data_IF_184156459473
#
_entry.id   IF_184156459473
#
_cell.length_a   1.000
_cell.length_b   1.000
_cell.length_c   1.000
_cell.angle_alpha   90.00
_cell.angle_beta   90.00
_cell.angle_gamma   90.00
#
_symmetry.space_group_name_H-M   'P 1'
#
loop_
_entity.id
_entity.type
_entity.pdbx_description
1 polymer ?
#
# COMPACT_ATOMS: atom_id res chain seq x y z
N UNK A 1 6.99 -9.25 20.51
CA UNK A 1 5.95 -10.45 20.85
C UNK A 1 4.66 -10.28 19.41
N UNK A 2 4.66 -11.79 18.86
CA UNK A 2 3.68 -11.35 17.42
C UNK A 2 2.14 -12.07 17.95
N UNK A 3 1.39 -11.20 17.59
CA UNK A 3 0.15 -11.24 17.75
C UNK A 3 -0.95 -11.11 16.80
N UNK A 4 -1.82 -12.18 17.28
CA UNK A 4 -2.85 -12.61 15.46
C UNK A 4 -3.90 -11.54 16.23
N UNK A 5 -4.40 -10.83 15.21
CA UNK A 5 -5.77 -10.02 15.89
C UNK A 5 -6.79 -10.58 14.62
N UNK A 6 -7.97 -10.54 15.40
CA UNK A 6 -9.24 -10.71 14.46
C UNK A 6 -10.10 -9.26 14.57
N UNK A 7 -10.26 -8.79 13.07
CA UNK A 7 -10.77 -7.58 13.16
C UNK A 7 -12.09 -8.08 12.69
N UNK A 8 -13.29 -7.45 12.92
CA UNK A 8 -14.43 -7.10 12.21
C UNK A 8 -14.80 -6.45 11.59
N UNK A 9 -15.22 -6.47 10.26
CA UNK A 9 -15.64 -5.24 9.40
C UNK A 9 -17.12 -5.31 9.16
N UNK A 10 -17.48 -4.90 8.15
CA UNK A 10 -18.57 -5.13 7.51
C UNK A 10 -18.70 -5.82 5.85
N UNK A 11 -17.80 -6.36 5.96
CA UNK A 11 -17.34 -7.36 4.63
C UNK A 11 -17.03 -8.70 5.33
N UNK A 12 -17.17 -8.74 6.27
CA UNK A 12 -16.35 -10.05 7.02
C UNK A 12 -15.32 -9.82 8.10
N UNK A 13 -14.55 -11.02 8.87
CA UNK A 13 -13.65 -10.88 9.96
C UNK A 13 -12.30 -10.92 9.14
N UNK A 14 -11.60 -9.82 9.39
CA UNK A 14 -10.16 -9.93 8.62
C UNK A 14 -9.34 -10.24 9.68
N UNK A 15 -7.92 -10.78 9.76
CA UNK A 15 -6.53 -11.16 10.46
C UNK A 15 -5.75 -10.29 9.98
N UNK A 16 -5.26 -9.76 10.92
CA UNK A 16 -4.34 -8.80 10.88
C UNK A 16 -3.15 -9.71 11.60
N UNK A 17 -2.01 -9.41 11.98
CA UNK A 17 -0.88 -9.72 12.78
C UNK A 17 0.03 -8.65 13.38
N UNK A 18 0.60 -8.26 15.00
CA UNK A 18 1.14 -7.48 15.26
C UNK A 18 2.91 -8.44 15.25
N UNK A 19 3.54 -7.59 15.02
CA UNK A 19 4.77 -7.71 15.12
C UNK A 19 5.60 -6.79 15.78
N UNK A 20 6.75 -7.10 16.29
CA UNK A 20 7.88 -6.03 16.17
C UNK A 20 7.67 -4.80 15.77
N UNK A 21 8.36 -3.68 16.18
CA UNK A 21 8.82 -2.42 15.87
C UNK A 21 7.51 -1.94 15.11
N UNK A 22 6.44 -1.90 16.00
CA UNK A 22 5.27 -1.06 15.65
C UNK A 22 5.02 -1.39 14.44
N UNK A 23 4.76 -2.69 13.95
CA UNK A 23 4.26 -3.50 12.44
C UNK A 23 3.28 -3.84 12.75
N UNK A 24 2.18 -3.59 11.38
CA UNK A 24 0.85 -4.91 11.66
C UNK A 24 1.20 -5.46 10.09
N UNK A 25 0.88 -6.49 9.84
CA UNK A 25 0.36 -6.79 8.43
C UNK A 25 -1.21 -7.40 8.44
N UNK A 26 -1.73 -6.96 7.74
CA UNK A 26 -3.07 -7.39 7.03
C UNK A 26 -3.12 -7.62 5.89
N UNK A 27 -2.06 -8.43 5.56
CA UNK A 27 -1.96 -8.98 3.95
C UNK A 27 -3.20 -9.61 3.88
N UNK A 28 -3.10 -10.45 2.68
CA UNK A 28 -4.43 -11.63 2.18
C UNK A 28 -5.81 -11.30 2.49
N UNK A 29 -6.36 -10.59 3.04
CA UNK A 29 -7.53 -10.51 3.46
C UNK A 29 -8.42 -10.01 2.66
N UNK A 30 -8.62 -9.92 1.19
CA UNK A 30 -9.47 -9.80 0.15
C UNK A 30 -9.94 -7.99 0.52
N UNK A 31 -9.43 -7.51 1.59
CA UNK A 31 -10.21 -5.85 1.84
C UNK A 31 -10.30 -4.76 0.58
N UNK A 32 -11.16 -4.40 0.71
CA UNK A 32 -11.46 -3.21 -0.53
C UNK A 32 -11.51 -1.75 -0.45
N UNK A 33 -11.48 -2.13 1.76
CA UNK A 33 -11.32 -0.85 2.33
C UNK A 33 -10.53 -0.88 3.18
N UNK A 34 -9.71 -0.16 3.89
CA UNK A 34 -8.71 -0.24 4.64
C UNK A 34 -9.98 -0.43 6.29
N UNK A 35 -10.17 -0.95 6.79
CA UNK A 35 -11.02 -1.35 8.54
C UNK A 35 -10.99 -0.04 9.00
N UNK A 36 -11.84 0.73 9.58
CA UNK A 36 -12.01 1.67 10.29
C UNK A 36 -11.50 1.42 11.79
N UNK A 37 -11.63 0.11 12.36
CA UNK A 37 -10.92 -0.46 13.81
C UNK A 37 -9.88 -1.04 13.19
N UNK A 38 -9.11 -0.77 12.12
CA UNK A 38 -7.59 -1.07 12.38
C UNK A 38 -7.25 0.41 12.52
N UNK A 39 -7.17 1.72 11.81
CA UNK A 39 -7.06 2.79 12.46
C UNK A 39 -7.22 4.08 13.60
N UNK A 40 -8.94 3.58 13.93
CA UNK A 40 -8.81 3.84 15.39
C UNK A 40 -8.07 3.28 16.09
N UNK A 41 -8.01 2.26 16.49
CA UNK A 41 -7.02 1.01 17.79
C UNK A 41 -5.80 1.26 17.32
N UNK A 42 -4.93 1.50 16.45
CA UNK A 42 -3.81 1.43 15.88
C UNK A 42 -3.15 2.35 15.15
N UNK A 43 -3.71 3.29 14.60
CA UNK A 43 -3.72 4.53 13.73
C UNK A 43 -2.21 5.54 14.07
N UNK A 44 -2.49 5.34 15.44
CA UNK A 44 -1.63 5.94 16.64
C UNK A 44 0.27 5.74 16.56
N UNK A 45 -0.05 4.10 16.81
CA UNK A 45 0.78 3.56 17.26
C UNK A 45 1.81 2.71 15.90
N UNK A 46 1.03 2.46 15.03
CA UNK A 46 1.82 1.51 13.60
C UNK A 46 2.33 2.38 13.05
N UNK A 47 3.75 1.94 12.74
CA UNK A 47 5.08 2.55 11.67
C UNK A 47 5.17 1.90 10.39
N UNK A 48 4.97 0.74 10.77
CA UNK A 48 4.92 0.03 9.29
C UNK A 48 3.65 -0.79 9.40
N UNK A 49 2.74 -0.42 7.61
CA UNK A 49 1.85 -1.07 7.79
C UNK A 49 2.29 -2.10 6.28
N UNK A 50 1.45 -3.67 6.22
CA UNK A 50 1.75 -4.01 5.42
C UNK A 50 0.06 -4.82 4.97
N UNK A 51 -0.32 -4.45 3.78
CA UNK A 51 -1.79 -4.77 3.53
C UNK A 51 -1.74 -4.80 1.79
N UNK A 52 -0.17 -5.88 1.49
CA UNK A 52 0.12 -6.51 0.03
C UNK A 52 -1.32 -7.45 -0.09
N UNK A 53 -1.96 -7.71 -1.28
CA UNK A 53 -2.49 -8.88 -1.88
C UNK A 53 -3.81 -8.52 -1.57
N UNK A 54 -4.00 -7.32 -1.33
CA UNK A 54 -5.87 -7.28 -1.06
C UNK A 54 -6.48 -6.63 -2.59
N UNK A 55 -7.84 -5.93 -2.18
CA UNK A 55 -8.53 -5.25 -3.27
C UNK A 55 -8.44 -3.11 -3.14
N UNK A 56 -7.74 -3.21 -2.62
CA UNK A 56 -7.52 -1.36 -1.98
C UNK A 56 -7.61 -0.55 -3.21
N UNK A 57 -8.63 0.31 -3.21
CA UNK A 57 -8.19 0.91 -4.23
C UNK A 57 -8.17 2.56 -3.85
N UNK A 58 -9.10 2.51 -2.64
CA UNK A 58 -9.26 3.94 -1.91
C UNK A 58 -8.60 3.96 -0.56
N UNK A 59 -7.47 4.59 -0.61
CA UNK A 59 -6.60 4.54 0.45
C UNK A 59 -6.95 5.98 1.24
N UNK A 60 -7.88 6.40 1.69
CA UNK A 60 -8.01 7.62 2.46
C UNK A 60 -8.19 7.84 3.72
N UNK A 61 -8.31 6.77 3.94
CA UNK A 61 -8.53 6.56 5.81
C UNK A 61 -6.82 6.18 6.30
N UNK A 62 -5.94 6.01 5.56
CA UNK A 62 -4.55 6.14 5.01
C UNK A 62 -4.30 7.75 6.48
N UNK A 63 -4.92 8.48 6.06
CA UNK A 63 -5.36 10.04 6.94
C UNK A 63 -4.81 9.46 8.47
N UNK A 64 -5.58 8.87 8.98
CA UNK A 64 -5.78 8.62 10.29
C UNK A 64 -3.75 7.63 10.68
N UNK A 65 -3.46 7.47 10.03
CA UNK A 65 -1.74 6.92 10.70
C UNK A 65 -0.80 8.02 10.02
N UNK A 66 -0.45 8.82 11.25
CA UNK A 66 0.34 9.89 10.63
C UNK A 66 1.78 9.64 11.56
N UNK A 67 1.95 8.32 12.12
CA UNK A 67 3.34 8.19 12.07
C UNK A 67 3.51 7.36 11.28
N UNK A 68 2.98 6.51 10.24
CA UNK A 68 3.65 6.00 9.56
C UNK A 68 4.85 5.88 8.22
N UNK A 69 5.76 5.36 8.62
CA UNK A 69 7.27 5.10 7.75
C UNK A 69 7.04 4.51 6.64
N UNK A 70 6.57 3.35 6.75
CA UNK A 70 6.94 2.32 5.60
C UNK A 70 5.28 1.39 5.44
N UNK A 71 5.14 1.75 4.15
CA UNK A 71 4.05 1.23 3.46
C UNK A 71 4.23 0.14 2.14
N UNK A 72 3.32 -1.09 2.85
CA UNK A 72 3.47 -1.74 1.35
C UNK A 72 1.97 -2.43 1.41
N UNK A 73 2.05 -2.13 -0.47
CA UNK A 73 0.74 -2.48 -0.72
C UNK A 73 0.31 -3.12 -2.60
N UNK A 74 1.35 -3.98 -1.94
CA UNK A 74 2.07 -4.83 -3.59
C UNK A 74 0.79 -5.70 -3.97
N UNK A 75 0.20 -5.76 -5.11
CA UNK A 75 -0.80 -6.30 -5.29
C UNK A 75 -1.73 -5.93 -4.55
N UNK A 76 -2.41 -4.83 -5.26
CA UNK A 76 -3.34 -4.28 -4.95
C UNK A 76 -4.22 -3.76 -5.99
N UNK A 77 -5.13 -2.64 -6.02
CA UNK A 77 -6.35 -1.68 -7.26
C UNK A 77 -6.02 -0.25 -7.32
N UNK A 78 -4.73 -0.37 -6.85
CA UNK A 78 -4.14 1.64 -6.99
C UNK A 78 -3.53 1.78 -8.17
N UNK A 79 -4.62 3.23 -8.91
CA UNK A 79 -4.11 3.54 -10.10
C UNK A 79 -3.83 5.08 -10.24
N UNK A 80 -3.34 5.84 -11.38
CA UNK A 80 -2.80 6.75 -11.34
C UNK A 80 -3.42 8.40 -11.02
N UNK A 81 -4.82 7.94 -11.39
CA UNK A 81 -5.42 8.75 -10.22
C UNK A 81 -5.94 8.28 -8.52
N UNK A 82 -5.26 7.13 -8.17
CA UNK A 82 -5.43 7.58 -7.30
C UNK A 82 -4.94 8.49 -6.00
N UNK A 83 -5.46 9.12 -5.01
CA UNK A 83 -4.52 10.31 -4.34
C UNK A 83 -4.38 9.86 -3.19
N UNK A 84 -3.66 9.84 -2.31
CA UNK A 84 -2.89 9.08 -1.32
C UNK A 84 -3.15 10.49 -0.48
N UNK A 85 -3.98 10.57 0.87
CA UNK A 85 -4.20 11.68 2.13
C UNK A 85 -2.58 12.00 2.29
N UNK A 86 -2.61 12.95 3.25
CA UNK A 86 -1.38 13.46 3.88
C UNK A 86 -0.50 12.58 4.94
N UNK A 87 0.77 12.00 4.36
CA UNK A 87 1.39 10.99 5.24
C UNK A 87 3.01 11.87 5.44
N UNK A 88 2.91 12.94 6.59
CA UNK A 88 4.43 13.84 6.29
C UNK A 88 5.47 12.67 6.94
N UNK A 89 5.22 11.41 7.50
CA UNK A 89 6.29 10.38 7.85
C UNK A 89 6.76 9.50 7.41
N UNK A 90 6.00 9.28 6.18
CA UNK A 90 6.05 8.50 5.60
C UNK A 90 7.66 8.37 4.41
N UNK A 91 8.22 7.37 4.40
CA UNK A 91 9.63 7.43 3.93
C UNK A 91 9.74 6.23 2.67
N UNK A 92 9.00 5.03 2.91
CA UNK A 92 9.14 3.94 1.39
C UNK A 92 7.97 3.74 1.47
N UNK A 93 7.29 3.46 0.16
CA UNK A 93 6.11 3.00 -0.28
C UNK A 93 6.65 1.93 -1.50
N UNK A 94 5.90 1.05 -1.08
CA UNK A 94 5.83 -0.26 -2.28
C UNK A 94 4.56 -0.39 -2.85
N UNK A 95 4.10 -0.01 -4.16
CA UNK A 95 3.07 -0.47 -5.04
C UNK A 95 3.22 -1.27 -6.03
N UNK A 96 4.23 -2.51 -5.88
CA UNK A 96 4.70 -3.49 -6.82
C UNK A 96 3.21 -3.63 -7.69
N UNK A 97 2.91 -4.31 -8.41
CA UNK A 97 1.99 -5.15 -9.29
C UNK A 97 0.62 -4.28 -8.63
N UNK A 98 0.41 -3.37 -8.96
CA UNK A 98 -0.72 -2.29 -9.16
C UNK A 98 -1.08 -1.61 -10.89
N UNK A 99 -2.08 -0.96 -11.05
CA UNK A 99 -2.90 -0.27 -12.17
C UNK A 99 -2.44 1.01 -12.44
N UNK A 100 -1.13 1.23 -11.70
CA UNK A 100 -0.48 3.09 -12.16
C UNK A 100 -0.34 2.81 -13.81
N UNK A 101 -0.96 3.31 -14.70
CA UNK A 101 -0.20 3.35 -16.33
C UNK A 101 0.50 4.72 -16.67
N UNK A 102 0.02 5.66 -15.47
CA UNK A 102 0.71 7.15 -16.08
C UNK A 102 1.82 7.66 -14.44
N UNK A 103 2.72 7.59 -14.62
CA UNK A 103 3.70 8.64 -13.08
C UNK A 103 3.86 9.58 -13.63
N UNK A 104 3.49 10.16 -14.85
CA UNK A 104 3.33 11.81 -14.66
C UNK A 104 2.29 12.10 -14.45
N UNK A 105 0.68 11.46 -14.18
CA UNK A 105 0.24 12.31 -13.29
C UNK A 105 0.23 11.95 -11.73
N UNK A 106 0.78 10.41 -11.94
CA UNK A 106 0.78 9.65 -10.08
C UNK A 106 2.23 10.51 -9.69
N UNK A 107 3.33 10.68 -9.69
CA UNK A 107 4.19 10.67 -9.05
C UNK A 107 4.01 12.08 -8.31
N UNK A 108 3.45 13.19 -9.16
CA UNK A 108 4.21 14.52 -8.42
C UNK A 108 2.34 14.90 -7.44
N UNK A 109 1.27 14.14 -7.78
CA UNK A 109 0.07 14.03 -6.57
C UNK A 109 0.65 13.26 -5.59
N UNK A 110 1.39 12.04 -5.68
CA UNK A 110 2.34 11.50 -4.56
C UNK A 110 3.57 12.51 -3.84
N UNK A 111 4.20 13.03 -4.60
CA UNK A 111 5.21 13.97 -3.75
C UNK A 111 4.35 15.66 -2.42
N UNK A 112 3.30 15.50 -3.38
CA UNK A 112 2.32 16.42 -2.23
C UNK A 112 1.99 15.81 -1.14
N UNK A 113 1.38 14.96 -1.22
CA UNK A 113 0.66 14.10 0.00
C UNK A 113 1.74 13.72 0.83
N UNK A 114 2.71 13.24 0.21
CA UNK A 114 4.06 12.07 0.98
C UNK A 114 5.54 13.08 0.53
N UNK A 115 5.54 14.37 1.49
CA UNK A 115 6.93 15.32 0.98
C UNK A 115 8.13 15.11 1.53
N UNK A 116 8.19 13.72 2.50
CA UNK A 116 9.14 13.01 2.82
C UNK A 116 9.81 11.50 2.69
N UNK A 117 9.11 11.11 1.45
CA UNK A 117 9.44 9.76 0.91
C UNK A 117 10.31 9.87 0.02
N UNK A 118 11.14 8.48 0.44
CA UNK A 118 12.65 8.32 -0.07
C UNK A 118 12.82 7.45 -0.98
N UNK A 119 12.04 6.92 -0.85
CA UNK A 119 12.10 5.19 -1.29
C UNK A 119 10.60 5.12 -2.15
N UNK A 120 10.51 4.81 -3.10
CA UNK A 120 8.75 4.38 -4.18
C UNK A 120 9.26 3.50 -5.09
N UNK A 121 8.67 2.17 -4.56
CA UNK A 121 9.06 0.96 -6.20
C UNK A 121 7.53 0.78 -6.49
N UNK A 122 6.87 0.57 -8.06
CA UNK A 122 6.65 0.54 -9.05
C UNK A 122 6.54 -0.37 -9.64
N UNK A 123 7.30 -1.40 -9.51
CA UNK A 123 7.58 -2.64 -10.65
C UNK A 123 6.19 -3.40 -10.56
N UNK A 124 6.52 -3.68 -12.08
CA UNK A 124 5.00 -4.71 -12.38
C UNK A 124 3.67 -3.73 -12.62
N UNK A 125 3.70 -2.39 -12.39
CA UNK A 125 2.47 -1.77 -13.14
C UNK A 125 2.64 -1.29 -14.56
N UNK A 126 1.65 -0.92 -15.10
CA UNK A 126 1.57 -0.74 -16.54
C UNK A 126 2.63 0.35 -16.65
N UNK A 127 2.92 1.56 -15.91
CA UNK A 127 3.86 2.25 -16.17
C UNK A 127 5.28 2.26 -16.09
N UNK A 128 5.72 0.83 -15.43
CA UNK A 128 6.85 0.12 -14.77
C UNK A 128 7.01 -1.49 -15.04
N UNK A 129 6.79 -1.81 -16.30
CA UNK A 129 6.42 -3.31 -16.74
C UNK A 129 7.55 -4.00 -16.50
N UNK A 130 6.95 -5.34 -15.31
CA UNK A 130 7.98 -6.23 -14.68
C UNK A 130 8.76 -6.84 -16.36
N UNK A 131 9.75 -6.42 -16.59
CA UNK A 131 10.48 -7.48 -17.84
C UNK A 131 11.07 -8.68 -17.20
N UNK A 132 10.44 -9.88 -17.12
CA UNK A 132 11.45 -10.96 -17.29
C UNK A 132 12.44 -11.48 -18.05
N UNK A 133 13.80 -11.61 -17.49
CA UNK A 133 14.77 -11.40 -19.18
C UNK A 133 14.48 -12.78 -19.69
N UNK A 134 13.92 -13.11 -19.71
CA UNK A 134 13.75 -14.78 -20.40
C UNK A 134 12.43 -15.18 -21.16
N UNK A 135 11.86 -13.86 -21.78
CA UNK A 135 10.98 -13.81 -22.67
C UNK A 135 11.30 -12.66 -23.76
N UNK A 136 12.16 -12.44 -24.09
CA UNK A 136 12.75 -11.42 -25.21
C UNK A 136 12.96 -12.42 -26.48
N UNK A 137 12.02 -13.01 -27.07
CA UNK A 137 12.42 -13.47 -28.13
C UNK A 137 10.69 -13.68 -29.00
N UNK A 138 9.77 -12.44 -29.19
CA UNK A 138 8.94 -12.46 -30.22
C UNK A 138 8.84 -10.84 -30.29
N UNK A 139 9.97 -10.36 -31.58
CA UNK A 139 9.62 -10.07 -32.57
C UNK A 139 9.00 -8.76 -32.95
N UNK A 140 10.16 -7.72 -32.70
CA UNK A 140 10.25 -6.95 -34.30
C UNK A 140 11.01 -7.28 -35.25
N UNK A 141 9.58 -7.53 -36.41
CA UNK A 141 9.75 -7.42 -37.46
C UNK A 141 9.36 -6.45 -38.06
#
# INVERSE_FOLDING_TARGET
MITNLQIMTEEGTICAVLEPENRISAAYQNMRVIPHVLTENYGEWVQVLDLSHNKLRDVSRLREIQNLHTLIMDHNLIVSTTVFPRLPSLRVLWLNFNLISDVTLFVPALARSCPNLRYLSLMGNIASPFVSSGSAQESYR
#
